data_IF_763797475806
#
_entry.id   IF_763797475806
#
_cell.length_a   1.000
_cell.length_b   1.000
_cell.length_c   1.000
_cell.angle_alpha   90.00
_cell.angle_beta   90.00
_cell.angle_gamma   90.00
#
_symmetry.space_group_name_H-M   'P 1'
#
loop_
_entity.id
_entity.type
_entity.pdbx_description
1 polymer ?
#
# COMPACT_ATOMS: atom_id res chain seq x y z
N UNK A 1 1.19 23.20 24.62
CA UNK A 1 1.71 21.74 25.84
C UNK A 1 2.47 20.87 24.91
N UNK A 2 3.58 20.41 25.47
CA UNK A 2 4.62 20.36 24.82
C UNK A 2 4.56 18.64 25.43
N UNK A 3 3.93 17.97 23.94
CA UNK A 3 3.75 16.47 24.25
C UNK A 3 5.07 15.78 24.39
N UNK A 4 5.88 15.41 25.36
CA UNK A 4 7.06 14.32 25.90
C UNK A 4 6.46 12.86 25.24
N UNK A 5 6.86 12.77 24.15
CA UNK A 5 6.72 10.66 24.02
C UNK A 5 7.54 10.19 24.62
N UNK A 6 6.96 9.65 25.32
CA UNK A 6 7.44 8.20 26.38
C UNK A 6 7.71 7.52 25.58
N UNK A 7 8.95 6.98 25.29
CA UNK A 7 9.25 5.71 25.04
C UNK A 7 8.58 4.32 25.15
N UNK A 8 7.71 3.97 24.83
CA UNK A 8 7.21 2.67 24.96
C UNK A 8 8.16 1.69 25.94
N UNK A 9 7.34 1.29 27.10
CA UNK A 9 7.60 0.18 27.98
C UNK A 9 8.30 -1.24 27.20
N UNK A 10 9.70 -1.15 27.58
CA UNK A 10 10.27 -2.08 27.03
C UNK A 10 9.87 -3.83 27.34
N UNK A 11 9.12 -3.76 28.23
CA UNK A 11 8.59 -4.79 29.20
C UNK A 11 7.69 -5.45 28.10
N UNK A 12 6.65 -4.83 27.24
CA UNK A 12 6.01 -5.71 26.49
C UNK A 12 5.90 -6.76 25.54
N UNK A 13 5.99 -7.85 25.55
CA UNK A 13 6.30 -8.40 24.34
C UNK A 13 5.63 -8.26 23.07
N UNK A 14 7.08 -8.33 22.83
CA UNK A 14 7.55 -7.80 20.73
C UNK A 14 7.40 -9.20 20.67
N UNK A 15 6.31 -9.14 19.29
CA UNK A 15 6.01 -10.74 18.08
C UNK A 15 6.82 -10.34 16.97
N UNK A 16 7.92 -10.43 16.65
CA UNK A 16 8.34 -10.39 15.63
C UNK A 16 8.01 -11.79 14.31
N UNK A 17 7.24 -11.00 13.52
CA UNK A 17 7.08 -12.11 12.60
C UNK A 17 7.76 -11.68 11.23
N UNK A 18 8.77 -12.83 11.61
CA UNK A 18 9.87 -13.29 10.76
C UNK A 18 9.33 -14.09 9.38
N UNK A 19 9.72 -14.43 8.30
CA UNK A 19 9.45 -15.48 7.08
C UNK A 19 9.91 -15.92 7.58
N UNK A 20 9.56 -17.19 7.01
CA UNK A 20 10.18 -19.18 7.93
C UNK A 20 11.59 -18.97 6.91
N UNK A 21 12.52 -18.95 7.22
CA UNK A 21 13.41 -19.38 6.56
C UNK A 21 13.30 -20.79 5.78
N UNK A 22 12.76 -21.33 6.30
CA UNK A 22 12.65 -23.08 5.47
C UNK A 22 11.70 -22.99 4.68
N UNK A 23 10.60 -21.71 4.22
CA UNK A 23 9.58 -22.14 2.93
C UNK A 23 10.35 -20.75 2.18
N UNK A 24 11.47 -20.21 2.16
CA UNK A 24 12.24 -18.71 1.46
C UNK A 24 11.84 -19.33 0.36
N UNK A 25 11.93 -20.37 -0.59
CA UNK A 25 11.71 -21.08 -1.87
C UNK A 25 10.99 -21.62 -1.99
N UNK A 26 9.75 -21.45 -1.51
CA UNK A 26 8.44 -22.06 -1.79
C UNK A 26 7.59 -21.13 -2.59
N UNK A 27 6.81 -21.61 -3.57
CA UNK A 27 6.25 -21.18 -4.94
C UNK A 27 4.89 -21.06 -4.77
N UNK A 28 4.38 -22.74 -4.47
CA UNK A 28 3.13 -22.81 -4.73
C UNK A 28 2.92 -23.37 -3.13
N UNK A 29 1.33 -23.43 -3.20
CA UNK A 29 1.67 -24.00 -1.55
C UNK A 29 1.15 -25.34 -1.21
N UNK A 30 2.05 -26.57 -2.53
CA UNK A 30 2.07 -27.54 -2.21
C UNK A 30 3.82 -27.24 -1.89
N UNK A 31 4.60 -26.38 -1.80
CA UNK A 31 5.99 -26.45 -1.18
C UNK A 31 5.84 -25.86 0.22
N UNK A 32 4.43 -25.80 0.40
CA UNK A 32 4.61 -25.61 2.48
C UNK A 32 4.23 -26.98 3.01
N UNK A 33 5.45 -27.40 3.67
CA UNK A 33 5.10 -28.40 4.41
C UNK A 33 4.50 -28.52 6.10
N UNK A 34 4.63 -26.91 6.49
CA UNK A 34 4.28 -26.96 7.79
C UNK A 34 2.96 -27.19 8.21
N UNK A 35 2.34 -28.39 9.11
CA UNK A 35 1.28 -28.92 9.61
C UNK A 35 0.81 -29.98 8.48
N UNK A 36 1.56 -30.15 7.61
CA UNK A 36 1.42 -31.56 6.96
C UNK A 36 1.48 -32.77 8.24
N UNK A 37 0.67 -34.13 8.29
CA UNK A 37 1.18 -35.59 9.17
C UNK A 37 1.68 -36.66 8.03
N UNK A 38 1.09 -36.02 6.71
CA UNK A 38 2.18 -37.00 5.73
C UNK A 38 3.49 -36.83 5.90
N UNK A 39 3.84 -38.04 5.95
CA UNK A 39 5.74 -38.17 6.15
C UNK A 39 6.35 -38.00 4.43
N UNK A 40 5.58 -38.47 3.71
CA UNK A 40 6.33 -38.64 2.39
C UNK A 40 5.54 -37.55 1.80
N UNK A 41 4.50 -36.64 1.65
CA UNK A 41 4.39 -35.41 1.14
C UNK A 41 5.63 -34.54 1.98
N UNK A 42 5.41 -34.76 3.07
CA UNK A 42 6.17 -33.47 4.05
C UNK A 42 7.76 -33.67 3.23
N UNK A 43 8.47 -34.71 2.82
CA UNK A 43 10.01 -35.17 2.64
C UNK A 43 10.08 -34.79 0.73
N UNK A 44 9.01 -34.75 -0.08
CA UNK A 44 8.87 -34.50 -1.40
C UNK A 44 9.05 -32.94 -1.63
N UNK A 45 8.23 -32.06 -0.64
CA UNK A 45 8.37 -30.86 -1.12
C UNK A 45 9.48 -29.87 0.13
N UNK A 46 10.53 -30.84 1.10
CA UNK A 46 11.48 -30.79 1.30
C UNK A 46 12.91 -30.85 0.44
N UNK A 47 12.47 -31.93 -0.02
CA UNK A 47 13.67 -31.69 -1.78
C UNK A 47 13.08 -31.00 -2.55
N UNK A 48 12.25 -30.91 -2.86
CA UNK A 48 12.19 -29.36 -3.90
C UNK A 48 12.72 -28.06 -3.42
N UNK A 49 12.36 -27.54 -2.36
CA UNK A 49 12.99 -26.78 -1.75
C UNK A 49 14.43 -26.32 -1.91
N UNK A 50 15.05 -27.77 -0.77
CA UNK A 50 16.61 -27.65 -1.04
C UNK A 50 17.33 -28.09 -2.54
N UNK A 51 16.72 -28.58 -3.83
CA UNK A 51 16.99 -28.36 -5.00
C UNK A 51 16.77 -27.23 -5.51
N UNK A 52 15.78 -26.22 -5.22
CA UNK A 52 15.96 -24.69 -5.66
C UNK A 52 17.02 -23.72 -4.99
N UNK A 53 17.22 -24.07 -3.52
CA UNK A 53 17.42 -23.31 -3.26
C UNK A 53 19.69 -23.92 -3.28
N UNK A 54 19.58 -25.01 -3.86
CA UNK A 54 20.66 -24.95 -4.23
C UNK A 54 21.03 -24.85 -5.78
N UNK A 55 20.27 -24.40 -6.45
CA UNK A 55 20.04 -24.40 -7.90
C UNK A 55 20.71 -22.56 -8.04
N UNK A 56 19.92 -21.99 -7.22
CA UNK A 56 20.40 -20.71 -6.34
C UNK A 56 21.72 -20.18 -5.74
N UNK A 57 22.15 -21.21 -4.97
CA UNK A 57 23.62 -20.73 -4.78
C UNK A 57 24.28 -20.90 -5.81
N UNK A 58 24.21 -21.61 -6.94
CA UNK A 58 25.28 -22.06 -7.63
C UNK A 58 24.89 -21.46 -9.09
N UNK A 59 23.79 -20.25 -9.03
CA UNK A 59 23.71 -19.14 -9.98
C UNK A 59 24.22 -17.93 -9.61
N UNK A 60 23.64 -17.64 -8.24
CA UNK A 60 24.72 -16.78 -7.68
C UNK A 60 26.38 -16.45 -7.22
N UNK A 61 26.90 -17.61 -7.32
CA UNK A 61 28.18 -18.04 -7.40
C UNK A 61 28.74 -17.82 -8.84
N UNK A 62 28.07 -18.12 -10.27
CA UNK A 62 28.14 -17.64 -11.09
C UNK A 62 28.36 -16.73 -11.88
N UNK A 63 27.07 -15.53 -10.68
CA UNK A 63 26.96 -14.43 -11.25
C UNK A 63 27.94 -13.20 -10.20
N UNK A 64 28.21 -13.74 -9.27
CA UNK A 64 29.55 -13.16 -8.33
C UNK A 64 30.86 -12.98 -8.96
N UNK A 65 31.21 -14.55 -9.95
CA UNK A 65 32.05 -14.39 -10.55
C UNK A 65 32.31 -13.42 -11.56
N UNK A 66 31.24 -13.04 -12.34
CA UNK A 66 31.01 -12.00 -13.34
C UNK A 66 30.92 -10.73 -13.30
N UNK A 67 30.55 -10.29 -11.72
CA UNK A 67 30.72 -8.65 -11.38
C UNK A 67 32.14 -8.76 -10.73
N UNK A 68 33.14 -9.52 -10.22
CA UNK A 68 33.99 -8.85 -9.68
C UNK A 68 35.10 -8.41 -10.77
N UNK A 69 35.07 -8.00 -11.69
CA UNK A 69 35.87 -7.29 -12.92
C UNK A 69 35.31 -5.74 -12.99
N UNK A 70 34.40 -5.09 -12.45
CA UNK A 70 34.15 -3.28 -12.43
C UNK A 70 33.71 -2.68 -10.75
N UNK A 71 34.60 -2.59 -10.20
CA UNK A 71 34.36 -1.32 -9.33
C UNK A 71 35.61 -1.23 -8.24
N UNK A 72 36.42 -0.33 -8.86
CA UNK A 72 37.23 0.24 -8.00
C UNK A 72 37.20 2.18 -8.06
N UNK A 73 36.56 2.41 -7.08
CA UNK A 73 36.64 3.43 -5.71
C UNK A 73 37.12 5.00 -6.38
N UNK A 74 35.78 5.75 -5.97
CA UNK A 74 35.76 6.92 -6.03
C UNK A 74 35.06 7.57 -4.32
N UNK A 75 35.69 7.73 -3.75
CA UNK A 75 35.03 8.60 -2.26
C UNK A 75 35.69 10.46 -2.55
N UNK A 76 34.36 10.83 -2.82
CA UNK A 76 34.13 12.31 -2.21
C UNK A 76 33.57 12.19 -0.98
N UNK A 77 33.51 13.41 0.08
CA UNK A 77 33.03 13.39 0.89
C UNK A 77 31.84 14.06 0.83
N UNK A 78 30.68 13.56 1.20
CA UNK A 78 29.46 13.82 0.79
C UNK A 78 28.29 14.30 1.95
N UNK A 79 27.27 15.11 1.43
CA UNK A 79 25.93 15.87 2.39
C UNK A 79 25.78 14.55 2.76
N UNK A 80 25.51 14.01 3.96
CA UNK A 80 24.43 13.40 4.85
C UNK A 80 22.97 13.56 4.97
N UNK A 81 21.94 12.69 4.70
CA UNK A 81 20.64 12.92 4.53
C UNK A 81 19.93 11.81 5.49
N UNK A 82 19.16 12.18 6.68
CA UNK A 82 18.77 11.36 7.00
C UNK A 82 17.17 10.67 5.95
N UNK A 83 17.11 9.71 5.80
CA UNK A 83 16.04 8.82 5.10
C UNK A 83 15.14 7.67 5.75
N UNK A 84 14.48 6.94 5.58
CA UNK A 84 13.90 6.19 5.94
C UNK A 84 14.36 4.65 5.46
N UNK A 85 14.84 3.95 6.03
CA UNK A 85 15.40 2.47 5.88
C UNK A 85 13.91 1.67 5.93
N UNK A 86 13.38 0.95 4.45
CA UNK A 86 12.28 0.27 5.07
C UNK A 86 12.42 -1.31 5.31
N UNK A 87 13.69 -1.60 5.06
CA UNK A 87 13.92 -2.99 5.59
C UNK A 87 14.51 -2.77 7.24
N UNK A 88 15.49 -1.75 7.48
CA UNK A 88 15.00 -1.66 8.87
C UNK A 88 14.23 -0.58 10.03
N UNK A 89 13.11 -0.06 9.14
CA UNK A 89 12.13 0.40 9.77
C UNK A 89 12.77 1.22 10.89
N UNK A 90 13.68 2.25 10.62
CA UNK A 90 14.32 2.89 11.03
C UNK A 90 14.83 4.24 10.41
N UNK A 91 14.94 5.40 10.76
CA UNK A 91 16.09 6.43 10.14
C UNK A 91 17.30 5.93 10.08
N UNK A 92 17.69 6.00 9.03
CA UNK A 92 19.35 6.22 8.90
C UNK A 92 19.73 7.57 7.90
N UNK A 93 21.09 7.82 8.49
CA UNK A 93 22.21 8.53 7.65
C UNK A 93 22.72 8.11 6.82
N UNK A 94 22.24 8.51 5.39
CA UNK A 94 23.28 8.03 4.08
C UNK A 94 23.94 9.01 3.17
N UNK A 95 24.61 9.00 2.18
CA UNK A 95 25.27 10.03 1.80
C UNK A 95 23.88 10.19 0.39
N UNK A 96 24.22 11.17 0.19
CA UNK A 96 23.32 12.10 -0.79
C UNK A 96 23.40 11.53 -1.84
N UNK A 97 24.65 10.93 -2.81
CA UNK A 97 24.58 10.06 -3.76
C UNK A 97 23.94 8.38 -3.59
N UNK A 98 23.83 8.14 -2.46
CA UNK A 98 23.00 7.16 -2.77
C UNK A 98 21.71 7.24 -2.46
N UNK A 99 20.73 8.25 -2.51
CA UNK A 99 19.53 8.63 -2.34
C UNK A 99 19.30 8.12 -4.22
N UNK A 100 20.09 8.53 -4.99
CA UNK A 100 19.13 8.33 -6.27
C UNK A 100 19.19 7.11 -6.31
N UNK A 101 20.28 6.29 -6.02
CA UNK A 101 20.55 4.68 -6.28
C UNK A 101 19.18 4.01 -5.68
N UNK A 102 18.83 4.44 -4.11
CA UNK A 102 17.77 3.63 -3.05
C UNK A 102 16.18 4.12 -3.95
N UNK A 103 16.14 5.27 -4.79
CA UNK A 103 14.72 5.78 -5.03
C UNK A 103 15.25 6.37 -6.44
N UNK A 104 15.11 5.18 -7.16
CA UNK A 104 14.81 5.73 -8.85
C UNK A 104 13.61 5.61 -9.55
N UNK A 105 13.19 6.59 -9.78
CA UNK A 105 11.80 7.54 -10.02
C UNK A 105 11.55 6.40 -11.31
N UNK A 106 12.40 6.02 -12.25
CA UNK A 106 11.60 4.86 -13.24
C UNK A 106 11.73 3.56 -12.93
N UNK A 107 11.81 3.41 -11.46
CA UNK A 107 10.76 1.78 -10.79
C UNK A 107 9.10 2.47 -10.44
N UNK A 108 9.00 1.57 -11.47
CA UNK A 108 7.24 1.22 -10.24
C UNK A 108 7.31 0.86 -9.01
N UNK A 109 6.66 1.73 -8.02
CA UNK A 109 6.83 2.38 -6.77
C UNK A 109 6.52 0.34 -6.34
N UNK A 110 5.35 0.25 -6.98
CA UNK A 110 4.81 -1.06 -6.97
C UNK A 110 5.55 -2.12 -7.70
N UNK A 111 5.99 -3.18 -7.97
CA UNK A 111 6.60 -3.78 -8.80
C UNK A 111 5.82 -4.92 -9.30
N UNK A 112 5.80 -4.67 -10.30
CA UNK A 112 4.80 -5.96 -11.28
C UNK A 112 4.96 -7.54 -10.39
N UNK A 113 6.10 -7.86 -9.71
CA UNK A 113 6.17 -9.18 -9.53
C UNK A 113 6.08 -8.88 -8.03
N UNK A 114 5.50 -9.74 -7.65
CA UNK A 114 5.49 -9.81 -5.53
C UNK A 114 7.03 -10.18 -5.19
N UNK A 115 7.69 -8.79 -5.22
CA UNK A 115 9.29 -9.27 -4.53
C UNK A 115 8.88 -9.81 -2.96
N UNK A 116 9.43 -11.12 -2.56
CA UNK A 116 9.57 -12.33 -1.51
C UNK A 116 10.35 -11.08 -0.60
N UNK A 117 10.32 -10.12 -0.27
CA UNK A 117 11.51 -9.33 0.45
C UNK A 117 10.25 -9.75 2.08
N UNK A 118 11.24 -9.64 3.00
CA UNK A 118 11.48 -10.37 4.22
C UNK A 118 10.96 -9.35 4.88
N UNK A 119 9.74 -8.84 5.49
CA UNK A 119 9.25 -8.17 6.23
C UNK A 119 9.61 -8.16 7.62
N UNK A 120 10.29 -7.84 8.41
CA UNK A 120 10.89 -7.92 9.61
C UNK A 120 9.35 -6.95 10.19
N UNK A 121 8.19 -7.45 10.80
CA UNK A 121 7.13 -6.59 10.90
C UNK A 121 6.91 -7.00 12.51
N UNK A 122 7.57 -5.93 13.64
CA UNK A 122 7.31 -6.23 14.98
C UNK A 122 6.03 -5.61 15.59
N UNK A 123 5.46 -6.58 16.00
CA UNK A 123 3.92 -6.21 16.84
C UNK A 123 4.13 -5.86 18.27
N UNK A 124 3.48 -5.09 19.10
CA UNK A 124 2.72 -4.00 18.37
C UNK A 124 3.15 -2.72 17.31
N UNK A 125 2.57 -3.03 16.28
CA UNK A 125 3.15 -1.43 15.40
C UNK A 125 2.96 -0.35 16.02
N UNK A 126 4.05 0.44 15.73
CA UNK A 126 4.20 1.51 15.98
C UNK A 126 2.92 2.73 15.65
N UNK A 127 2.33 3.44 16.31
CA UNK A 127 1.54 3.53 16.58
C UNK A 127 1.09 4.98 15.65
N UNK A 128 2.04 5.19 15.17
CA UNK A 128 2.22 6.31 14.08
C UNK A 128 1.45 5.10 12.29
N UNK A 129 2.24 4.16 12.60
CA UNK A 129 1.60 3.11 11.12
C UNK A 129 0.13 2.85 11.36
N UNK A 130 -0.73 3.40 12.62
CA UNK A 130 -2.07 2.95 12.63
C UNK A 130 -2.99 4.36 11.33
N UNK A 131 -2.20 5.61 11.52
CA UNK A 131 -2.52 6.55 11.14
C UNK A 131 -2.63 6.26 9.26
N UNK A 132 -1.55 6.00 8.60
CA UNK A 132 -1.05 5.35 7.57
C UNK A 132 -2.09 3.93 7.09
N UNK A 133 -2.22 3.70 7.86
CA UNK A 133 -3.18 2.41 7.91
C UNK A 133 -4.55 2.33 7.88
N UNK A 134 -5.12 3.60 8.64
CA UNK A 134 -6.51 4.13 8.28
C UNK A 134 -6.66 4.88 7.05
N UNK A 135 -5.96 5.27 6.35
CA UNK A 135 -5.81 6.28 5.51
C UNK A 135 -5.82 5.52 4.43
N UNK A 136 -5.32 3.96 4.22
CA UNK A 136 -5.27 3.08 3.49
C UNK A 136 -6.44 2.32 3.41
N UNK A 137 -6.88 1.94 4.37
CA UNK A 137 -8.17 1.70 4.74
C UNK A 137 -9.68 2.14 3.88
N UNK A 138 -9.28 3.81 4.39
CA UNK A 138 -10.50 4.69 3.56
C UNK A 138 -10.16 4.80 2.23
N UNK A 139 -9.10 4.72 1.01
CA UNK A 139 -8.94 4.53 -0.12
C UNK A 139 -9.04 3.45 -0.58
N UNK A 140 -8.88 2.30 0.04
CA UNK A 140 -9.23 0.88 -0.40
C UNK A 140 -10.68 0.88 -0.36
N UNK A 141 -11.25 1.46 0.63
CA UNK A 141 -12.97 1.10 0.68
C UNK A 141 -13.70 1.59 -0.34
N UNK A 142 -13.06 3.64 0.09
CA UNK A 142 -13.56 4.25 -1.43
C UNK A 142 -13.74 3.80 -2.82
N UNK A 143 -12.42 3.02 -3.06
CA UNK A 143 -12.06 2.73 -4.30
C UNK A 143 -13.18 1.22 -5.13
N UNK A 144 -13.43 0.41 -3.73
CA UNK A 144 -14.15 -0.72 -3.54
C UNK A 144 -16.08 -0.20 -3.67
N UNK A 145 -16.05 0.72 -2.66
CA UNK A 145 -17.53 1.44 -3.35
C UNK A 145 -17.35 2.04 -4.98
N UNK A 146 -16.76 2.74 -5.27
CA UNK A 146 -16.84 2.89 -6.90
C UNK A 146 -16.92 1.79 -7.25
N UNK A 147 -16.57 0.52 -7.30
CA UNK A 147 -16.50 -0.44 -8.45
C UNK A 147 -18.04 -1.09 -8.13
N UNK A 148 -18.40 -1.07 -6.78
CA UNK A 148 -20.04 -0.98 -6.09
C UNK A 148 -21.10 -0.53 -7.38
N UNK A 149 -20.97 0.87 -7.54
CA UNK A 149 -21.84 1.47 -7.80
C UNK A 149 -21.71 2.02 -9.63
N UNK A 150 -20.57 1.50 -9.99
CA UNK A 150 -20.14 1.97 -11.51
C UNK A 150 -20.99 1.31 -12.37
N UNK A 151 -22.10 0.55 -12.06
CA UNK A 151 -23.29 0.11 -12.93
C UNK A 151 -24.61 1.22 -12.79
N UNK A 152 -24.49 2.08 -11.92
CA UNK A 152 -25.38 3.13 -11.73
C UNK A 152 -24.75 4.66 -12.00
N UNK A 153 -23.39 4.53 -11.86
CA UNK A 153 -22.61 6.02 -12.19
C UNK A 153 -22.64 6.10 -14.04
N UNK A 154 -22.59 7.35 -14.30
CA UNK A 154 -22.93 7.78 -15.75
C UNK A 154 -21.81 8.33 -16.06
N UNK A 155 -20.27 8.30 -15.15
CA UNK A 155 -19.34 9.06 -15.41
C UNK A 155 -18.26 7.57 -15.80
N UNK A 156 -17.38 7.90 -17.41
CA UNK A 156 -16.48 6.74 -17.74
C UNK A 156 -15.24 6.78 -16.06
N UNK A 157 -14.65 5.78 -16.30
CA UNK A 157 -13.53 5.57 -15.26
C UNK A 157 -12.49 6.27 -15.47
N UNK A 158 -12.22 7.77 -16.93
CA UNK A 158 -11.24 7.80 -17.12
C UNK A 158 -11.11 9.24 -16.73
N UNK A 159 -9.39 9.16 -15.80
CA UNK A 159 -9.42 10.23 -15.44
C UNK A 159 -9.36 11.30 -16.54
N UNK A 160 -10.42 12.15 -16.66
CA UNK A 160 -10.35 13.21 -17.39
C UNK A 160 -10.19 14.67 -15.93
N UNK A 161 -9.30 15.59 -16.01
CA UNK A 161 -9.09 16.66 -15.49
C UNK A 161 -10.53 17.41 -14.57
N UNK A 162 -11.86 17.35 -15.54
CA UNK A 162 -13.27 17.81 -15.60
C UNK A 162 -13.72 17.34 -14.64
N UNK A 163 -14.28 17.90 -13.28
CA UNK A 163 -15.04 17.09 -12.14
C UNK A 163 -16.39 17.40 -13.17
N UNK A 164 -17.16 15.95 -13.17
CA UNK A 164 -17.72 15.03 -14.03
C UNK A 164 -19.08 15.42 -12.95
N UNK A 165 -20.28 16.41 -13.15
CA UNK A 165 -21.72 16.37 -12.67
C UNK A 165 -22.43 15.69 -13.24
N UNK A 166 -23.08 15.17 -12.36
CA UNK A 166 -24.00 14.20 -12.94
C UNK A 166 -25.41 13.99 -11.27
N UNK A 167 -26.36 13.14 -12.12
CA UNK A 167 -27.10 13.04 -11.59
C UNK A 167 -27.12 11.06 -11.39
N UNK A 168 -27.61 10.90 -10.50
CA UNK A 168 -27.64 8.99 -10.16
C UNK A 168 -29.44 8.52 -10.50
N UNK A 169 -29.51 7.92 -11.32
CA UNK A 169 -30.67 7.28 -11.35
C UNK A 169 -30.81 5.97 -10.16
N UNK A 170 -32.07 5.99 -9.25
CA UNK A 170 -32.57 4.85 -8.55
C UNK A 170 -32.04 3.35 -9.61
N UNK A 171 -31.26 2.73 -8.82
CA UNK A 171 -31.20 1.31 -9.27
C UNK A 171 -31.98 -0.03 -9.61
N UNK A 172 -32.15 -0.04 -10.95
CA UNK A 172 -33.26 -1.50 -11.63
C UNK A 172 -33.43 -2.92 -9.93
N UNK A 173 -32.03 -2.41 -9.73
CA UNK A 173 -31.73 -3.98 -8.85
C UNK A 173 -30.67 -3.32 -7.43
N UNK A 174 -31.57 -2.84 -6.64
CA UNK A 174 -31.12 -2.73 -5.62
C UNK A 174 -30.75 -3.39 -4.23
N UNK A 175 -30.78 -4.57 -4.33
CA UNK A 175 -30.42 -5.32 -3.34
C UNK A 175 -28.81 -6.12 -3.88
N UNK A 176 -28.64 -5.01 -4.85
CA UNK A 176 -26.92 -5.72 -5.59
C UNK A 176 -25.86 -4.61 -4.58
N UNK A 177 -26.67 -3.43 -4.47
CA UNK A 177 -25.88 -2.39 -3.84
C UNK A 177 -26.24 -2.94 -2.03
N UNK A 178 -24.89 -2.47 -1.26
CA UNK A 178 -25.43 -1.98 0.23
C UNK A 178 -26.22 -0.50 0.40
N UNK A 179 -26.58 -0.95 1.58
CA UNK A 179 -27.94 0.08 1.50
C UNK A 179 -27.56 1.29 1.79
N UNK A 180 -26.39 1.80 2.42
CA UNK A 180 -25.74 3.10 2.32
C UNK A 180 -24.86 3.54 1.25
N UNK A 181 -24.72 3.14 0.13
CA UNK A 181 -24.31 3.22 -1.14
C UNK A 181 -25.69 3.54 -2.13
N UNK A 182 -27.06 3.05 -1.89
CA UNK A 182 -27.73 3.76 -2.65
C UNK A 182 -28.35 5.06 -2.88
N UNK A 183 -28.55 5.23 -3.92
CA UNK A 183 -29.07 6.76 -3.91
C UNK A 183 -30.09 7.35 -3.55
N UNK A 184 -29.63 8.97 -2.91
CA UNK A 184 -30.70 9.20 -1.84
C UNK A 184 -31.68 10.17 -2.87
N UNK A 185 -32.30 10.78 -2.37
CA UNK A 185 -33.57 11.64 -3.21
C UNK A 185 -32.71 12.86 -4.06
N UNK A 186 -32.00 13.18 -3.03
CA UNK A 186 -30.96 14.52 -3.32
C UNK A 186 -30.37 14.02 -4.63
N UNK A 187 -29.36 13.20 -4.30
CA UNK A 187 -28.57 12.64 -5.58
C UNK A 187 -29.13 12.35 -6.92
N UNK A 188 -30.27 11.97 -6.92
CA UNK A 188 -31.30 11.51 -8.22
C UNK A 188 -31.91 12.99 -9.09
N UNK A 189 -31.87 14.35 -7.73
CA UNK A 189 -32.25 15.57 -8.66
C UNK A 189 -31.44 16.30 -8.54
N UNK A 190 -30.33 16.62 -8.27
CA UNK A 190 -29.41 17.56 -7.89
C UNK A 190 -28.30 16.91 -8.47
N UNK A 191 -27.73 17.82 -9.57
CA UNK A 191 -26.41 17.40 -10.24
C UNK A 191 -25.43 17.99 -9.06
N UNK A 192 -24.08 17.09 -8.89
CA UNK A 192 -23.43 17.03 -7.74
C UNK A 192 -22.57 15.97 -9.05
N UNK A 193 -21.04 15.92 -8.19
CA UNK A 193 -19.72 15.75 -8.48
C UNK A 193 -19.95 14.18 -8.08
N UNK A 194 -19.24 13.09 -8.91
CA UNK A 194 -19.19 11.51 -8.52
C UNK A 194 -18.55 11.28 -7.66
N UNK A 195 -17.40 12.20 -7.07
CA UNK A 195 -16.78 11.50 -6.23
C UNK A 195 -17.52 11.84 -4.35
N UNK A 196 -19.22 12.01 -4.83
CA UNK A 196 -19.40 12.10 -3.53
C UNK A 196 -19.80 11.03 -3.36
N UNK A 197 -20.41 10.05 -4.24
CA UNK A 197 -20.84 9.18 -4.66
C UNK A 197 -20.27 7.31 -3.58
N UNK A 198 -18.89 7.84 -3.30
CA UNK A 198 -17.85 7.03 -3.05
C UNK A 198 -18.25 6.56 -1.60
N UNK A 199 -18.74 7.90 -0.41
CA UNK A 199 -19.12 7.93 0.86
C UNK A 199 -19.91 7.13 1.38
N UNK A 200 -19.56 5.87 2.19
CA UNK A 200 -20.48 5.11 2.25
C UNK A 200 -21.74 5.70 3.76
N UNK A 201 -21.98 6.85 3.42
CA UNK A 201 -23.16 7.57 4.63
C UNK A 201 -24.15 8.30 3.21
N UNK A 202 -25.44 8.03 3.20
CA UNK A 202 -26.37 8.60 2.72
C UNK A 202 -26.70 10.14 2.76
N UNK A 203 -26.61 10.57 4.36
CA UNK A 203 -26.81 11.78 5.17
C UNK A 203 -25.48 12.45 5.11
N UNK A 204 -24.58 12.05 5.02
CA UNK A 204 -23.39 12.51 4.71
C UNK A 204 -22.98 13.30 3.37
N UNK A 205 -23.71 12.45 2.10
CA UNK A 205 -23.82 12.79 0.71
C UNK A 205 -24.62 14.03 0.71
N UNK A 206 -26.28 13.83 0.83
CA UNK A 206 -26.62 14.68 1.05
C UNK A 206 -26.27 16.23 1.76
N UNK A 207 -25.47 16.11 3.06
CA UNK A 207 -24.94 17.46 3.41
C UNK A 207 -23.82 18.07 2.23
N UNK A 208 -23.18 17.21 1.75
CA UNK A 208 -21.99 17.37 1.01
C UNK A 208 -22.72 18.28 -0.50
N UNK A 209 -23.61 17.40 -0.70
CA UNK A 209 -24.40 18.32 -2.10
C UNK A 209 -25.07 19.88 -1.95
N UNK A 210 -25.60 19.88 -0.42
CA UNK A 210 -25.87 21.02 -0.20
C UNK A 210 -25.01 22.05 0.28
N UNK A 211 -23.87 21.66 0.46
CA UNK A 211 -22.48 22.71 0.91
C UNK A 211 -21.27 22.62 -0.22
N UNK A 212 -22.52 22.14 -1.41
CA UNK A 212 -20.97 22.27 -2.87
C UNK A 212 -20.94 23.96 -2.44
N UNK A 213 -19.32 24.22 -2.83
CA UNK A 213 -18.78 25.78 -3.11
C UNK A 213 -18.89 26.47 -1.84
N UNK A 214 -18.96 25.77 -0.65
CA UNK A 214 -18.69 26.48 0.37
C UNK A 214 -17.45 25.59 1.12
N UNK A 215 -16.87 24.49 0.81
CA UNK A 215 -15.35 23.91 1.32
C UNK A 215 -14.91 23.81 -0.24
N UNK A 216 -13.38 23.49 -0.02
CA UNK A 216 -12.52 23.39 -0.72
C UNK A 216 -12.44 21.62 -0.62
N UNK A 217 -13.13 20.74 -1.91
CA UNK A 217 -13.06 19.58 -2.01
C UNK A 217 -11.33 18.92 -1.89
N UNK A 218 -10.17 19.69 -2.51
CA UNK A 218 -9.43 18.97 -2.24
C UNK A 218 -8.16 18.84 -0.42
N UNK A 219 -9.00 19.95 0.06
CA UNK A 219 -8.46 19.75 1.32
C UNK A 219 -9.40 18.93 1.87
N UNK A 220 -10.89 18.89 1.67
CA UNK A 220 -11.39 17.79 2.25
C UNK A 220 -11.12 15.97 2.02
N UNK A 221 -10.33 16.16 0.87
CA UNK A 221 -9.84 15.00 0.52
C UNK A 221 -8.77 14.90 1.22
N UNK A 222 -7.58 15.50 1.20
CA UNK A 222 -6.55 15.18 1.88
C UNK A 222 -7.00 15.18 3.18
N UNK A 223 -7.72 15.18 3.92
CA UNK A 223 -8.39 15.50 5.14
C UNK A 223 -8.31 14.04 5.48
N UNK A 224 -9.51 13.06 4.63
CA UNK A 224 -10.25 11.72 4.43
C UNK A 224 -8.64 10.76 4.32
N UNK A 225 -7.96 11.49 3.12
CA UNK A 225 -7.08 9.88 2.92
C UNK A 225 -5.76 10.96 3.36
N UNK A 226 -5.40 11.59 3.64
CA UNK A 226 -4.22 11.85 4.90
C UNK A 226 -2.95 12.11 4.11
N UNK A 227 -2.71 12.98 3.01
CA UNK A 227 -2.10 13.71 2.66
C UNK A 227 -0.96 11.98 1.87
N UNK A 228 -1.19 11.03 1.47
CA UNK A 228 -1.22 9.96 1.01
C UNK A 228 -0.21 10.13 -0.40
N UNK A 229 -0.59 11.36 -0.71
CA UNK A 229 0.05 11.56 -2.01
C UNK A 229 0.90 13.08 -2.22
N UNK A 230 0.86 13.84 -0.41
CA UNK A 230 1.76 14.89 -0.20
C UNK A 230 3.25 14.50 0.06
N UNK A 231 3.77 15.02 -0.75
CA UNK A 231 5.40 14.71 -1.04
C UNK A 231 5.92 13.79 -1.90
N UNK A 232 5.32 13.94 -3.17
CA UNK A 232 6.34 13.21 -4.41
C UNK A 232 6.60 14.36 -5.01
N UNK A 233 7.78 13.95 -5.18
CA UNK A 233 8.90 15.32 -5.33
C UNK A 233 8.42 16.00 -7.46
N UNK A 234 7.58 15.45 -7.66
CA UNK A 234 6.95 15.67 -8.72
C UNK A 234 5.53 16.70 -8.63
N UNK A 235 5.21 17.18 -7.78
CA UNK A 235 4.28 18.03 -7.68
C UNK A 235 4.50 19.51 -7.70
N UNK A 236 5.72 19.85 -7.85
CA UNK A 236 5.64 21.23 -8.49
C UNK A 236 6.29 21.24 -9.84
#
# INVERSE_FOLDING_TARGET
>A
MIRTYQPANPTAPCIQLTSMPQLAEAISREDNWTGTTDAAARRRAQTRLNTRTYRKRKALAKKAEASSAATETLIKSEALVECWDIKQQSVSIIPASRIKQLYNARNPLLPDKPRKEQFNIIFPLCPDHLITLLQFNALRALAINRTLISGILVTPLECNEEETIHTIPYPTNPSLLPPALLPTALQQTVPHGDWIDLFPSPEGRDRLIRAAGTFDEDELWADCSGGLYEGFPDDE
#
